data_IF_082050642449
#
_entry.id   IF_082050642449
#
_cell.length_a   1.000
_cell.length_b   1.000
_cell.length_c   1.000
_cell.angle_alpha   90.00
_cell.angle_beta   90.00
_cell.angle_gamma   90.00
#
_symmetry.space_group_name_H-M   'P 1'
#
loop_
_entity.id
_entity.type
_entity.pdbx_description
1 polymer ?
#
# COMPACT_ATOMS: atom_id res chain seq x y z
N UNK A 1 9.80 -56.78 4.89
CA UNK A 1 9.77 -55.66 3.90
C UNK A 1 8.91 -54.72 4.31
N UNK A 2 9.27 -53.82 5.17
CA UNK A 2 8.60 -52.98 5.72
C UNK A 2 9.59 -51.66 5.89
N UNK A 3 10.76 -51.93 6.68
CA UNK A 3 11.98 -50.94 6.47
C UNK A 3 12.32 -50.15 5.22
N UNK A 4 12.62 -50.87 4.31
CA UNK A 4 13.06 -50.02 2.93
C UNK A 4 11.96 -48.84 2.70
N UNK A 5 10.67 -49.17 2.24
CA UNK A 5 9.80 -48.13 2.02
C UNK A 5 10.24 -47.19 3.16
N UNK A 6 10.16 -46.88 4.51
CA UNK A 6 10.75 -46.09 5.78
C UNK A 6 11.71 -45.18 5.54
N UNK A 7 13.18 -45.65 4.90
CA UNK A 7 13.95 -45.40 4.49
C UNK A 7 14.48 -44.51 3.39
N UNK A 8 13.14 -45.11 2.15
CA UNK A 8 13.52 -44.39 0.56
C UNK A 8 12.36 -43.36 1.14
N UNK A 9 11.30 -43.14 2.04
CA UNK A 9 10.48 -42.15 2.25
C UNK A 9 11.22 -40.92 3.01
N UNK A 10 11.92 -41.33 3.97
CA UNK A 10 12.85 -40.71 4.40
C UNK A 10 13.94 -39.60 3.87
N UNK A 11 14.42 -40.85 3.04
CA UNK A 11 15.83 -39.76 2.50
C UNK A 11 14.73 -38.65 1.01
N UNK A 12 13.68 -39.01 0.10
CA UNK A 12 13.12 -38.11 -0.30
C UNK A 12 12.53 -37.19 0.79
N UNK A 13 12.22 -37.40 1.55
CA UNK A 13 11.91 -35.95 2.43
C UNK A 13 12.79 -35.05 2.34
N UNK A 14 13.78 -35.50 3.14
CA UNK A 14 15.33 -34.95 3.48
C UNK A 14 15.51 -34.20 2.01
N UNK A 15 16.09 -34.78 1.10
CA UNK A 15 16.23 -34.13 -0.47
C UNK A 15 14.91 -33.23 -0.68
N UNK A 16 14.38 -33.07 -0.67
CA UNK A 16 12.95 -32.01 -0.98
C UNK A 16 12.96 -30.73 0.14
N UNK A 17 13.57 -31.03 1.25
CA UNK A 17 14.02 -30.01 2.41
C UNK A 17 14.94 -29.19 1.97
N UNK A 18 16.32 -29.87 1.79
CA UNK A 18 17.27 -29.33 1.63
C UNK A 18 17.30 -28.76 0.09
N UNK A 19 16.68 -29.06 -1.19
CA UNK A 19 16.11 -28.16 -2.14
C UNK A 19 15.68 -26.79 -1.70
N UNK A 20 14.16 -26.72 -1.03
CA UNK A 20 13.74 -25.80 -0.43
C UNK A 20 15.28 -24.78 0.51
N UNK A 21 15.58 -25.11 1.33
CA UNK A 21 16.93 -24.28 1.88
C UNK A 21 17.75 -23.39 0.18
N UNK A 22 17.55 -24.62 -0.72
CA UNK A 22 18.83 -24.15 -1.77
C UNK A 22 18.20 -22.76 -2.63
N UNK A 23 17.16 -22.51 -2.45
CA UNK A 23 16.07 -21.29 -2.68
C UNK A 23 16.62 -19.81 -2.99
N UNK A 24 17.57 -19.08 -3.86
CA UNK A 24 17.90 -17.91 -3.25
C UNK A 24 16.86 -16.92 -2.99
N UNK A 25 17.43 -16.20 -1.65
CA UNK A 25 16.39 -15.15 -1.46
C UNK A 25 16.24 -14.24 -2.21
N UNK A 26 14.75 -13.81 -2.72
CA UNK A 26 14.81 -13.15 -3.66
C UNK A 26 15.06 -11.40 -2.78
N UNK A 27 16.27 -11.02 -3.19
CA UNK A 27 16.98 -9.90 -2.67
C UNK A 27 15.43 -8.53 -3.45
N UNK A 28 14.67 -8.19 -2.91
CA UNK A 28 13.72 -6.79 -3.47
C UNK A 28 14.63 -5.77 -3.03
N UNK A 29 15.09 -5.25 -3.94
CA UNK A 29 16.37 -3.88 -3.94
C UNK A 29 15.54 -2.92 -4.83
N UNK A 30 14.65 -2.68 -4.59
CA UNK A 30 14.11 -1.41 -5.81
C UNK A 30 14.28 -0.27 -4.65
N UNK A 31 15.65 0.28 -4.66
CA UNK A 31 15.78 1.95 -3.91
C UNK A 31 15.63 2.67 -4.77
N UNK A 32 14.74 3.05 -5.06
CA UNK A 32 13.76 4.20 -5.71
C UNK A 32 14.21 5.23 -4.96
N UNK A 33 14.96 6.36 -5.25
CA UNK A 33 15.62 7.54 -4.46
C UNK A 33 14.20 8.32 -4.68
N UNK A 34 12.99 8.95 -3.86
CA UNK A 34 11.87 9.39 -3.92
C UNK A 34 12.47 10.70 -4.79
N UNK A 35 12.63 10.51 -6.11
CA UNK A 35 12.57 12.31 -6.73
C UNK A 35 11.23 12.92 -5.77
N UNK A 36 11.43 14.05 -5.65
CA UNK A 36 10.59 14.91 -5.17
C UNK A 36 9.35 15.35 -5.66
N UNK A 37 9.59 14.96 -7.26
CA UNK A 37 8.18 15.05 -7.77
C UNK A 37 7.27 13.74 -7.85
N UNK A 38 7.85 13.10 -7.27
CA UNK A 38 7.01 11.87 -8.13
C UNK A 38 5.27 11.53 -7.05
N UNK A 39 4.83 11.33 -8.02
CA UNK A 39 3.32 11.18 -6.63
C UNK A 39 3.25 9.64 -6.41
N UNK A 40 3.19 9.54 -4.98
CA UNK A 40 2.68 7.96 -4.30
C UNK A 40 1.47 8.38 -3.88
N UNK A 41 0.98 7.15 -3.87
CA UNK A 41 -0.05 6.88 -2.89
C UNK A 41 0.06 6.96 -1.38
N UNK A 42 -0.38 8.19 -0.87
CA UNK A 42 -0.95 8.15 0.43
C UNK A 42 -2.04 8.26 1.39
N UNK A 43 -1.83 7.84 2.02
CA UNK A 43 -3.13 7.75 3.42
C UNK A 43 -3.10 8.96 4.20
N UNK A 44 -4.17 10.06 3.94
CA UNK A 44 -4.45 11.10 4.79
C UNK A 44 -5.80 10.77 5.69
N UNK A 45 -5.09 11.38 6.94
CA UNK A 45 -6.34 11.31 8.10
C UNK A 45 -7.19 12.58 8.42
N UNK A 46 -8.40 12.67 8.19
CA UNK A 46 -9.01 13.98 8.69
C UNK A 46 -10.18 13.48 9.50
N UNK A 47 -10.51 14.18 10.06
CA UNK A 47 -11.89 14.32 11.20
C UNK A 47 -12.91 13.74 10.19
N UNK A 48 -14.18 13.49 10.91
CA UNK A 48 -14.76 12.96 10.19
C UNK A 48 -16.23 14.09 10.13
N UNK A 49 -16.57 14.44 9.35
CA UNK A 49 -17.72 15.22 9.03
C UNK A 49 -18.77 15.01 10.22
N UNK A 50 -19.43 16.11 10.35
CA UNK A 50 -20.98 15.90 11.26
C UNK A 50 -21.98 16.23 10.10
N UNK A 51 -21.72 17.36 9.55
CA UNK A 51 -23.05 17.72 8.97
C UNK A 51 -23.00 17.58 7.14
N UNK A 52 -22.22 16.48 6.71
CA UNK A 52 -21.84 16.70 5.24
C UNK A 52 -21.35 14.95 5.14
N UNK A 53 -21.02 14.68 3.89
CA UNK A 53 -20.77 13.07 3.19
C UNK A 53 -19.55 12.73 3.38
N UNK A 54 -19.06 11.77 3.98
CA UNK A 54 -17.52 11.68 4.33
C UNK A 54 -16.91 12.13 2.58
N UNK A 55 -17.22 11.70 1.75
CA UNK A 55 -16.85 11.66 0.40
C UNK A 55 -16.79 13.43 -0.25
N UNK A 56 -17.56 14.04 0.26
CA UNK A 56 -17.57 15.64 -0.27
C UNK A 56 -16.84 16.45 0.25
N UNK A 57 -16.47 15.54 1.82
CA UNK A 57 -15.50 16.75 2.71
C UNK A 57 -13.79 16.29 2.05
N UNK A 58 -13.83 15.19 2.06
CA UNK A 58 -12.76 14.49 1.17
C UNK A 58 -12.19 15.07 0.09
N UNK A 59 -13.13 15.36 -1.03
CA UNK A 59 -13.00 16.05 -2.20
C UNK A 59 -12.54 17.21 -2.10
N UNK A 60 -13.08 18.16 -1.23
CA UNK A 60 -13.15 19.36 -0.90
C UNK A 60 -11.95 19.92 -0.30
N UNK A 61 -11.48 18.84 0.66
CA UNK A 61 -10.42 18.72 1.06
C UNK A 61 -9.00 18.95 0.08
N UNK A 62 -9.29 17.59 -0.48
CA UNK A 62 -7.93 17.66 -2.21
C UNK A 62 -7.82 18.53 -3.09
N UNK A 63 -9.19 19.00 -2.82
CA UNK A 63 -9.27 20.06 -4.45
C UNK A 63 -8.50 21.77 -3.56
N UNK A 64 -8.56 21.39 -2.34
CA UNK A 64 -7.79 23.01 -1.66
C UNK A 64 -6.28 23.18 -2.51
N UNK A 65 -5.71 21.30 -2.38
CA UNK A 65 -4.01 21.48 -2.33
C UNK A 65 -4.15 21.17 -4.05
N UNK A 66 -4.99 20.42 -5.01
CA UNK A 66 -4.94 20.16 -6.25
C UNK A 66 -5.57 21.24 -7.29
N UNK A 67 -6.03 21.79 -7.26
CA UNK A 67 -6.43 23.37 -7.40
C UNK A 67 -7.98 22.99 -8.22
N UNK A 68 -8.46 22.07 -8.53
CA UNK A 68 -9.51 21.48 -8.67
C UNK A 68 -10.33 20.12 -8.14
N UNK A 69 -11.72 20.23 -8.75
CA UNK A 69 -12.57 19.17 -8.15
C UNK A 69 -12.43 18.10 -8.97
N UNK A 70 -11.96 18.17 -10.08
CA UNK A 70 -11.95 17.27 -11.20
C UNK A 70 -10.07 16.58 -10.76
N UNK A 71 -8.93 17.22 -10.77
CA UNK A 71 -8.41 17.11 -10.38
C UNK A 71 -7.93 16.09 -8.87
N UNK A 72 -9.02 16.28 -7.96
CA UNK A 72 -9.13 15.69 -6.67
C UNK A 72 -9.79 14.34 -6.97
N UNK A 73 -11.32 14.72 -7.83
CA UNK A 73 -11.40 13.32 -8.10
C UNK A 73 -10.44 12.51 -9.13
N UNK A 74 -9.72 12.45 -9.62
CA UNK A 74 -8.24 12.17 -10.53
C UNK A 74 -7.48 11.17 -9.57
N UNK A 75 -7.48 11.87 -8.47
CA UNK A 75 -6.12 11.66 -7.53
C UNK A 75 -6.61 10.88 -6.45
N UNK A 76 -7.59 10.77 -6.10
CA UNK A 76 -8.50 9.99 -5.10
C UNK A 76 -8.53 8.98 -5.33
N UNK A 77 -7.94 7.71 -5.02
CA UNK A 77 -7.83 6.58 -4.82
C UNK A 77 -8.80 5.54 -3.67
N UNK A 78 -9.17 6.25 -2.46
CA UNK A 78 -10.05 5.73 -2.01
C UNK A 78 -10.85 6.35 -0.83
N UNK A 79 -12.18 6.89 -0.50
CA UNK A 79 -12.88 7.10 0.21
C UNK A 79 -12.88 6.32 1.25
N UNK A 80 -12.39 6.54 2.79
CA UNK A 80 -12.83 5.74 4.35
C UNK A 80 -14.02 6.42 4.48
N UNK A 81 -15.23 5.83 4.49
CA UNK A 81 -16.15 6.14 5.41
C UNK A 81 -16.32 5.17 6.68
N UNK A 82 -16.09 4.83 6.93
CA UNK A 82 -16.37 3.53 8.25
C UNK A 82 -15.05 3.24 8.90
N UNK A 83 -14.33 2.16 8.48
CA UNK A 83 -13.17 2.11 9.67
C UNK A 83 -11.95 2.90 9.96
N UNK A 84 -11.98 3.95 8.63
CA UNK A 84 -11.34 5.19 9.99
C UNK A 84 -12.28 6.70 8.64
N UNK A 85 -11.80 7.98 9.45
CA UNK A 85 -11.75 9.17 8.86
C UNK A 85 -10.70 9.63 7.68
N UNK A 86 -10.68 9.39 6.92
CA UNK A 86 -9.72 9.99 5.46
C UNK A 86 -10.14 9.44 4.50
N UNK A 87 -8.71 9.42 3.60
CA UNK A 87 -9.08 9.02 2.15
C UNK A 87 -7.34 8.81 2.09
N UNK A 88 -7.71 7.57 0.76
CA UNK A 88 -6.40 7.61 0.08
C UNK A 88 -6.10 8.26 -1.14
N UNK A 89 -4.95 9.23 -1.76
CA UNK A 89 -4.74 9.86 -2.92
C UNK A 89 -3.41 9.48 -3.40
N UNK A 90 -3.14 9.54 -4.94
CA UNK A 90 -1.60 10.01 -5.25
C UNK A 90 -1.81 11.70 -5.36
N UNK A 91 -0.61 11.35 -4.62
CA UNK A 91 -0.16 12.99 -4.30
C UNK A 91 1.59 13.24 -4.14
N UNK A 92 2.16 14.22 -4.43
CA UNK A 92 3.38 14.64 -4.59
C UNK A 92 3.68 15.03 -3.32
N UNK A 93 5.20 14.80 -2.05
CA UNK A 93 5.88 14.93 -1.33
C UNK A 93 5.25 16.67 -1.05
N UNK A 94 5.14 17.58 -1.84
CA UNK A 94 4.52 18.73 -2.01
C UNK A 94 3.19 19.12 -1.37
N UNK A 95 2.60 18.26 -2.34
CA UNK A 95 1.15 18.16 -2.27
C UNK A 95 0.73 17.93 -0.34
N UNK A 96 1.70 16.59 -0.32
CA UNK A 96 1.56 15.96 0.78
C UNK A 96 2.23 17.24 2.44
N UNK A 97 2.68 17.94 2.46
CA UNK A 97 3.25 18.60 3.20
C UNK A 97 2.26 19.75 3.41
N UNK A 98 1.76 20.21 2.26
CA UNK A 98 0.09 21.60 2.02
C UNK A 98 -0.87 20.68 2.97
N UNK A 99 -0.67 19.10 3.25
CA UNK A 99 -2.05 18.57 3.60
C UNK A 99 -1.70 18.75 5.31
N UNK A 100 -0.45 19.00 5.66
CA UNK A 100 0.16 18.64 6.97
C UNK A 100 0.04 19.98 7.62
N UNK A 101 -0.39 21.02 6.90
CA UNK A 101 -0.23 22.81 7.44
C UNK A 101 -1.79 22.70 8.01
#
# INVERSE_FOLDING_TARGET
MKKSHIFLFSTVSLTFLLVFLSFPSISMADSEIPSSSEAKVHIVYTERPQDQEPEDYHIKTLSSVLGSEEAAKKALVYSYKHAASGFSAKLTPGQVAELSN
#
